data_IF_496202693539
#
_entry.id   IF_496202693539
#
_cell.length_a   1.000
_cell.length_b   1.000
_cell.length_c   1.000
_cell.angle_alpha   90.00
_cell.angle_beta   90.00
_cell.angle_gamma   90.00
#
_symmetry.space_group_name_H-M   'P 1'
#
loop_
_entity.id
_entity.type
_entity.pdbx_description
1 polymer ?
#
# COMPACT_ATOMS: atom_id res chain seq x y z
N UNK A 1 -8.55 -11.29 -6.11
CA UNK A 1 -9.89 -10.58 -6.02
C UNK A 1 -11.42 -11.10 -7.08
N UNK A 2 -10.90 -11.12 -8.56
CA UNK A 2 -11.94 -11.41 -9.60
C UNK A 2 -12.71 -12.35 -8.83
N UNK A 3 -11.81 -13.73 -8.61
CA UNK A 3 -13.02 -14.68 -8.26
C UNK A 3 -13.79 -14.71 -7.10
N UNK A 4 -13.60 -13.66 -6.15
CA UNK A 4 -14.19 -13.42 -4.49
C UNK A 4 -15.68 -12.60 -5.19
N UNK A 5 -14.55 -11.72 -5.93
CA UNK A 5 -15.85 -10.91 -6.45
C UNK A 5 -16.88 -11.07 -7.63
N UNK A 6 -16.55 -12.24 -8.28
CA UNK A 6 -17.27 -13.12 -9.21
C UNK A 6 -18.45 -13.72 -8.45
N UNK A 7 -17.64 -14.09 -7.11
CA UNK A 7 -19.05 -15.06 -6.23
C UNK A 7 -20.30 -14.24 -5.57
N UNK A 8 -19.40 -13.44 -5.26
CA UNK A 8 -20.62 -12.05 -4.90
C UNK A 8 -21.49 -11.51 -5.64
N UNK A 9 -21.41 -11.52 -6.70
CA UNK A 9 -22.25 -10.82 -7.85
C UNK A 9 -22.92 -12.26 -8.18
N UNK A 10 -22.62 -13.01 -8.02
CA UNK A 10 -23.38 -14.42 -8.26
C UNK A 10 -24.91 -14.67 -7.70
N UNK A 11 -24.34 -14.62 -6.50
CA UNK A 11 -25.41 -14.80 -5.29
C UNK A 11 -26.61 -13.43 -5.24
N UNK A 12 -25.86 -12.31 -5.83
CA UNK A 12 -27.02 -11.28 -6.11
C UNK A 12 -27.94 -11.65 -7.29
N UNK A 13 -27.77 -12.22 -7.79
CA UNK A 13 -28.44 -13.34 -9.33
C UNK A 13 -29.42 -13.97 -8.91
N UNK A 14 -30.80 -14.22 -8.89
CA UNK A 14 -31.61 -15.34 -8.85
C UNK A 14 -31.60 -16.38 -10.08
N UNK A 15 -31.68 -15.35 -11.15
CA UNK A 15 -31.46 -16.23 -12.44
C UNK A 15 -30.82 -17.77 -12.94
N UNK A 16 -29.72 -16.97 -12.74
CA UNK A 16 -28.20 -18.18 -12.77
C UNK A 16 -28.25 -19.40 -11.53
N UNK A 17 -28.62 -20.52 -13.19
CA UNK A 17 -28.06 -21.87 -12.98
C UNK A 17 -27.20 -22.02 -11.63
N UNK A 18 -27.15 -22.68 -10.21
CA UNK A 18 -25.89 -22.88 -9.80
C UNK A 18 -25.48 -23.92 -9.52
N UNK A 19 -24.01 -24.30 -9.55
CA UNK A 19 -23.49 -25.23 -9.52
C UNK A 19 -23.75 -26.29 -8.25
N UNK A 20 -23.07 -27.28 -8.31
CA UNK A 20 -23.29 -28.31 -7.38
C UNK A 20 -22.68 -28.25 -6.51
N UNK A 21 -21.69 -27.55 -5.94
CA UNK A 21 -20.48 -26.95 -4.80
C UNK A 21 -21.52 -25.63 -4.26
N UNK A 22 -22.14 -26.07 -2.59
CA UNK A 22 -22.50 -25.34 -2.23
C UNK A 22 -21.55 -24.22 -1.03
N UNK A 23 -21.74 -23.32 -1.09
CA UNK A 23 -20.79 -22.42 -0.13
C UNK A 23 -21.26 -22.23 1.33
N UNK A 24 -20.88 -22.71 2.55
CA UNK A 24 -21.19 -22.02 3.78
C UNK A 24 -21.33 -20.73 3.83
N UNK A 25 -22.92 -20.13 4.12
CA UNK A 25 -23.18 -19.01 4.32
C UNK A 25 -23.32 -18.63 5.58
N UNK A 26 -22.68 -17.39 5.72
CA UNK A 26 -22.44 -16.57 7.26
C UNK A 26 -22.69 -15.43 6.80
N UNK A 27 -23.57 -14.61 7.36
CA UNK A 27 -24.27 -13.16 7.07
C UNK A 27 -22.90 -12.07 7.55
N UNK A 28 -22.46 -11.07 6.37
CA UNK A 28 -21.47 -10.45 6.62
C UNK A 28 -22.13 -8.92 7.16
N UNK A 29 -23.16 -8.66 7.23
CA UNK A 29 -24.35 -7.60 7.97
C UNK A 29 -23.39 -7.23 8.56
N UNK A 30 -23.31 -7.55 9.86
CA UNK A 30 -22.72 -7.02 10.97
C UNK A 30 -21.16 -7.16 11.25
N UNK A 31 -20.87 -8.21 11.02
CA UNK A 31 -19.14 -8.87 11.36
C UNK A 31 -18.56 -8.14 10.48
N UNK A 32 -18.21 -7.24 9.35
CA UNK A 32 -17.52 -6.20 8.81
C UNK A 32 -17.56 -5.02 8.87
N UNK A 33 -19.12 -4.64 8.87
CA UNK A 33 -18.90 -3.31 9.39
C UNK A 33 -18.47 -2.91 10.52
N UNK A 34 -18.46 -3.92 11.82
CA UNK A 34 -18.18 -3.44 13.36
C UNK A 34 -16.29 -3.86 13.18
N UNK A 35 -16.26 -4.81 12.14
CA UNK A 35 -14.91 -5.01 12.17
C UNK A 35 -13.82 -4.19 11.36
N UNK A 36 -14.49 -3.40 10.63
CA UNK A 36 -14.27 -2.13 9.76
C UNK A 36 -13.63 -0.81 11.00
N UNK A 37 -14.91 -0.72 11.48
CA UNK A 37 -15.14 0.57 12.94
C UNK A 37 -13.60 -0.06 13.85
N UNK A 38 -13.58 -1.26 14.69
CA UNK A 38 -13.03 -1.95 15.70
C UNK A 38 -11.21 -1.68 15.20
N UNK A 39 -10.86 -1.97 13.36
CA UNK A 39 -9.70 -1.57 12.75
C UNK A 39 -9.41 -0.24 12.85
N UNK A 40 -10.54 0.67 12.48
CA UNK A 40 -10.11 2.40 12.84
C UNK A 40 -9.86 2.86 13.62
N UNK A 41 -10.74 2.52 14.83
CA UNK A 41 -10.49 2.71 16.88
C UNK A 41 -9.17 1.87 16.63
N UNK A 42 -8.21 0.57 16.76
CA UNK A 42 -7.29 -0.12 17.06
C UNK A 42 -6.23 1.02 15.96
N UNK A 43 -6.44 1.46 14.91
CA UNK A 43 -6.01 2.06 14.06
C UNK A 43 -5.02 3.47 14.78
N UNK A 44 -6.13 4.28 15.42
CA UNK A 44 -6.39 5.71 15.68
C UNK A 44 -5.47 5.44 17.55
N UNK A 45 -5.73 4.23 18.51
CA UNK A 45 -5.28 4.30 19.64
C UNK A 45 -4.04 3.26 19.72
N UNK A 46 -3.25 2.77 19.09
CA UNK A 46 -2.40 2.05 19.10
C UNK A 46 -1.12 2.80 18.07
N UNK A 47 -1.69 3.63 16.65
CA UNK A 47 -0.85 4.11 15.83
C UNK A 47 -1.07 5.46 15.79
N UNK A 48 -1.74 6.07 16.96
CA UNK A 48 -2.01 7.51 16.39
C UNK A 48 -1.39 8.15 15.80
N UNK A 49 0.34 8.75 15.84
CA UNK A 49 1.16 9.32 15.30
C UNK A 49 0.99 8.91 13.53
N UNK A 50 1.30 7.75 13.42
CA UNK A 50 1.18 7.35 11.84
C UNK A 50 0.17 7.27 11.18
N UNK A 51 -1.15 6.77 11.68
CA UNK A 51 -2.40 6.75 10.99
C UNK A 51 -2.62 8.45 10.98
N UNK A 52 -2.19 9.57 11.71
CA UNK A 52 -2.70 11.14 11.24
C UNK A 52 -1.28 11.37 10.66
N UNK A 53 -0.25 10.78 10.34
CA UNK A 53 0.66 10.95 9.69
C UNK A 53 0.02 10.68 8.20
N UNK A 54 -0.59 9.58 7.86
CA UNK A 54 -0.88 8.40 6.63
C UNK A 54 -2.08 9.45 6.46
N UNK A 55 -3.01 10.22 7.25
CA UNK A 55 -3.96 10.52 6.76
C UNK A 55 -3.96 12.04 6.01
N UNK A 56 -3.24 12.81 6.97
CA UNK A 56 -2.73 14.31 7.01
C UNK A 56 -1.54 14.40 5.71
N UNK A 57 -0.93 13.78 5.38
CA UNK A 57 0.11 13.62 4.33
C UNK A 57 1.66 14.34 4.95
N UNK A 58 1.40 14.02 6.63
CA UNK A 58 2.88 15.09 7.25
C UNK A 58 3.74 14.50 6.58
N UNK A 59 5.07 15.14 6.33
CA UNK A 59 6.59 14.98 5.97
C UNK A 59 7.14 14.07 6.72
N UNK A 60 8.14 13.01 5.74
CA UNK A 60 8.41 11.32 6.62
C UNK A 60 9.82 11.75 6.06
N UNK A 61 10.90 11.30 7.03
CA UNK A 61 12.19 11.52 7.11
C UNK A 61 11.90 10.41 5.70
N UNK A 62 13.60 10.88 4.62
CA UNK A 62 14.03 9.97 3.71
C UNK A 62 14.53 8.66 4.22
N UNK A 63 14.71 7.68 3.49
CA UNK A 63 14.98 6.73 3.68
C UNK A 63 16.61 7.03 3.92
N UNK A 64 17.33 5.78 4.83
CA UNK A 64 18.60 5.98 4.92
C UNK A 64 19.54 6.21 3.31
N UNK A 65 19.08 5.28 2.77
CA UNK A 65 19.97 4.84 1.37
C UNK A 65 19.72 6.31 0.27
N UNK A 66 18.56 6.52 0.31
CA UNK A 66 18.16 7.66 -0.58
C UNK A 66 18.83 8.93 0.18
N UNK A 67 18.87 9.43 1.62
CA UNK A 67 19.39 9.93 2.15
C UNK A 67 20.72 10.02 1.38
N UNK A 68 21.60 9.45 2.05
CA UNK A 68 23.25 9.13 1.94
C UNK A 68 23.50 9.45 0.41
N UNK A 69 22.90 8.85 -0.83
CA UNK A 69 22.92 8.94 -2.04
C UNK A 69 22.63 10.15 -2.69
N UNK A 70 21.97 11.02 -2.16
CA UNK A 70 21.29 12.56 -2.47
C UNK A 70 22.30 13.37 -1.42
N UNK A 71 23.61 13.40 -0.68
CA UNK A 71 24.37 14.10 0.16
C UNK A 71 25.44 14.60 -1.09
N UNK A 72 25.70 15.99 -1.27
CA UNK A 72 27.03 16.05 -2.03
C UNK A 72 28.04 15.99 -1.02
N UNK A 73 29.67 15.84 -1.82
CA UNK A 73 30.68 15.46 -1.19
C UNK A 73 30.83 15.99 0.24
N UNK A 74 30.99 17.32 0.33
CA UNK A 74 30.24 18.08 1.38
C UNK A 74 29.95 17.91 2.56
N UNK A 75 28.72 17.92 2.07
CA UNK A 75 27.37 17.29 2.76
C UNK A 75 27.49 15.88 3.68
N UNK A 76 28.36 15.15 3.22
CA UNK A 76 28.62 13.45 3.33
C UNK A 76 29.91 13.78 4.20
N UNK A 77 30.93 14.53 4.93
CA UNK A 77 31.61 14.60 5.06
C UNK A 77 31.42 15.27 6.72
N UNK A 78 30.05 16.31 6.27
CA UNK A 78 29.61 17.08 7.77
C UNK A 78 28.37 15.70 8.47
N UNK A 79 28.20 14.69 7.76
CA UNK A 79 27.45 14.06 7.85
C UNK A 79 27.78 13.06 8.98
N UNK A 80 29.05 12.18 8.13
CA UNK A 80 30.10 11.64 8.75
C UNK A 80 30.88 12.31 10.19
N UNK A 81 31.01 13.27 10.70
CA UNK A 81 31.56 14.00 11.74
C UNK A 81 30.77 14.35 12.58
N UNK A 82 29.20 14.40 12.12
CA UNK A 82 28.00 14.07 13.23
C UNK A 82 27.54 12.47 14.05
N UNK A 83 27.99 11.51 12.57
CA UNK A 83 27.67 10.49 13.34
C UNK A 83 28.90 10.41 14.16
N UNK A 84 30.18 11.18 14.35
CA UNK A 84 31.61 10.19 14.67
C UNK A 84 31.10 11.29 16.74
N UNK A 85 30.85 12.40 16.39
CA UNK A 85 30.40 13.11 17.57
C UNK A 85 29.73 12.24 18.47
N UNK A 86 28.02 11.66 17.85
CA UNK A 86 26.92 10.91 18.30
C UNK A 86 27.14 9.91 18.64
N UNK A 87 28.13 9.10 18.02
CA UNK A 87 28.42 7.40 18.46
C UNK A 87 29.39 7.52 19.78
N UNK A 88 29.25 7.18 20.58
CA UNK A 88 29.66 6.67 21.96
C UNK A 88 30.93 6.30 21.34
N UNK A 89 31.81 6.10 22.38
CA UNK A 89 33.39 5.75 21.54
C UNK A 89 33.91 4.06 21.54
N UNK A 90 33.29 4.14 20.01
CA UNK A 90 33.36 2.54 19.60
C UNK A 90 33.81 2.31 18.10
N UNK A 91 33.72 3.32 17.56
CA UNK A 91 34.11 3.82 16.32
C UNK A 91 35.07 4.83 15.90
N UNK A 92 35.92 4.17 16.12
CA UNK A 92 37.82 4.94 16.09
C UNK A 92 37.81 4.63 14.47
N UNK A 93 38.06 5.17 13.34
CA UNK A 93 38.43 5.40 12.16
C UNK A 93 37.92 6.43 11.05
N UNK A 94 37.74 7.53 10.95
CA UNK A 94 37.12 8.35 10.49
C UNK A 94 37.19 8.09 9.02
N UNK A 95 38.61 7.55 8.43
CA UNK A 95 38.08 7.14 6.99
C UNK A 95 37.47 6.11 6.05
N UNK A 96 36.96 5.16 7.44
CA UNK A 96 36.09 4.05 6.64
C UNK A 96 34.44 3.84 6.93
N UNK A 97 34.27 5.36 7.82
CA UNK A 97 32.86 5.09 8.36
C UNK A 97 31.81 5.16 7.41
N UNK A 98 31.01 3.90 6.75
CA UNK A 98 29.98 3.54 6.18
C UNK A 98 28.82 4.15 7.11
N UNK A 99 28.65 5.75 6.83
CA UNK A 99 27.27 6.41 6.57
C UNK A 99 26.23 5.65 6.50
N UNK A 100 25.62 5.16 5.52
CA UNK A 100 25.01 4.07 5.18
C UNK A 100 24.89 3.23 6.06
N UNK A 101 25.67 2.02 6.48
CA UNK A 101 25.26 1.18 7.29
C UNK A 101 25.13 1.57 8.56
N UNK A 102 25.71 2.57 9.40
CA UNK A 102 25.40 3.29 11.06
C UNK A 102 23.71 3.62 10.95
N UNK A 103 23.31 4.60 10.00
CA UNK A 103 22.45 4.94 9.79
C UNK A 103 20.68 4.00 9.53
N UNK A 104 21.54 3.15 9.02
CA UNK A 104 20.30 1.94 8.97
C UNK A 104 20.78 1.00 9.89
N UNK A 105 21.28 0.73 10.70
CA UNK A 105 21.22 -0.32 11.87
C UNK A 105 20.75 0.88 13.18
N UNK A 106 20.37 1.78 13.26
CA UNK A 106 19.61 3.12 13.79
C UNK A 106 18.42 2.30 13.93
N UNK A 107 17.67 2.73 15.35
CA UNK A 107 16.16 2.51 15.16
C UNK A 107 15.90 3.80 15.14
N UNK A 108 14.25 3.76 14.53
CA UNK A 108 13.47 4.52 13.60
C UNK A 108 13.64 5.81 14.28
N UNK A 109 13.57 5.95 15.25
CA UNK A 109 13.27 6.95 16.83
C UNK A 109 14.46 8.02 16.57
N UNK A 110 15.72 6.95 16.92
CA UNK A 110 17.58 7.56 16.68
C UNK A 110 17.60 8.21 15.61
N UNK A 111 17.11 7.30 14.33
CA UNK A 111 17.25 8.22 13.25
C UNK A 111 16.65 9.15 12.70
N UNK A 112 15.20 9.35 13.28
CA UNK A 112 14.13 10.61 13.06
C UNK A 112 15.05 12.39 14.20
N UNK A 113 15.59 11.48 15.22
CA UNK A 113 16.63 12.58 16.14
C UNK A 113 17.97 12.86 15.30
N UNK A 114 18.32 12.06 14.57
CA UNK A 114 19.77 12.38 14.29
C UNK A 114 19.11 13.71 12.76
N UNK A 115 18.45 13.28 12.01
CA UNK A 115 18.15 13.56 10.85
C UNK A 115 17.67 15.09 11.19
N UNK A 116 16.81 15.06 11.93
CA UNK A 116 16.55 16.32 12.69
C UNK A 116 17.33 17.52 13.37
N UNK A 117 18.41 16.54 13.59
CA UNK A 117 19.53 17.77 14.44
C UNK A 117 20.88 18.12 13.45
N UNK A 118 21.06 17.16 12.18
CA UNK A 118 21.66 17.17 11.15
C UNK A 118 21.77 18.29 10.81
N UNK A 119 22.84 19.28 10.27
CA UNK A 119 22.92 20.36 9.30
C UNK A 119 22.57 20.89 7.77
N UNK A 120 22.45 19.21 7.61
CA UNK A 120 22.04 19.27 6.20
C UNK A 120 20.63 19.77 5.30
N UNK A 121 20.58 20.20 4.33
CA UNK A 121 19.14 20.86 3.91
C UNK A 121 17.82 20.53 4.49
N UNK A 122 16.73 20.73 4.21
CA UNK A 122 15.44 20.54 5.02
C UNK A 122 14.92 19.25 3.52
N UNK A 123 15.05 19.99 2.42
CA UNK A 123 14.40 18.81 1.39
C UNK A 123 14.64 18.08 0.91
N UNK A 124 16.37 17.54 1.36
CA UNK A 124 17.12 16.06 1.81
C UNK A 124 17.24 15.07 2.94
N UNK A 125 16.20 16.28 3.73
CA UNK A 125 15.94 15.37 4.91
C UNK A 125 14.17 14.28 4.95
N UNK A 126 13.53 15.23 4.61
CA UNK A 126 11.93 14.77 4.35
C UNK A 126 11.48 14.41 3.02
N UNK A 127 10.55 13.71 2.97
CA UNK A 127 9.91 13.69 1.63
C UNK A 127 8.46 14.10 2.26
N UNK A 128 7.87 15.18 1.60
CA UNK A 128 6.37 15.50 1.19
C UNK A 128 5.80 15.87 0.05
N UNK A 129 4.95 15.91 0.07
CA UNK A 129 3.72 16.84 -0.83
C UNK A 129 3.27 15.29 -1.84
N UNK A 130 3.80 15.05 -3.31
CA UNK A 130 3.46 14.03 -4.61
C UNK A 130 4.28 13.07 -4.21
N UNK A 131 5.36 13.33 -3.86
CA UNK A 131 6.49 12.31 -3.92
C UNK A 131 5.67 11.31 -2.86
N UNK A 132 5.50 11.58 -1.52
CA UNK A 132 5.17 11.04 -0.74
C UNK A 132 3.67 10.56 -0.97
N UNK A 133 2.70 11.32 -1.23
CA UNK A 133 1.44 10.97 -1.40
C UNK A 133 1.45 9.66 -2.22
N UNK A 134 2.21 9.41 -3.72
CA UNK A 134 2.02 8.62 -4.53
C UNK A 134 1.99 6.84 -3.75
N UNK A 135 2.54 6.76 -2.89
CA UNK A 135 3.11 5.73 -2.25
C UNK A 135 1.50 5.14 -1.63
N UNK A 136 0.89 6.27 -0.84
CA UNK A 136 -0.42 5.96 -0.08
C UNK A 136 -1.85 5.72 -1.18
N UNK A 137 -1.47 5.94 -2.26
CA UNK A 137 -2.74 5.65 -3.32
C UNK A 137 -3.17 4.61 -3.22
N UNK A 138 -2.17 3.10 -3.09
CA UNK A 138 -3.03 1.63 -3.12
C UNK A 138 -4.08 1.83 -1.70
N UNK A 139 -3.43 2.04 -0.94
CA UNK A 139 -4.17 2.45 0.73
C UNK A 139 -5.51 2.95 0.55
N UNK A 140 -5.28 4.09 -0.18
CA UNK A 140 -6.45 4.80 -0.05
C UNK A 140 -7.63 4.31 -1.20
N UNK A 141 -7.23 3.61 -2.22
CA UNK A 141 -8.07 2.76 -3.21
C UNK A 141 -8.70 1.51 -2.31
N UNK A 142 -7.79 1.13 -1.57
CA UNK A 142 -8.46 0.11 -0.52
C UNK A 142 -9.33 0.26 0.42
N UNK A 143 -9.07 1.54 0.95
CA UNK A 143 -10.24 2.28 2.37
C UNK A 143 -11.67 2.21 1.54
N UNK A 144 -11.66 2.87 0.19
CA UNK A 144 -12.75 3.18 -0.63
C UNK A 144 -13.88 2.38 -0.68
N UNK A 145 -12.86 1.12 -1.33
CA UNK A 145 -13.15 -0.35 -1.42
C UNK A 145 -13.89 -1.25 -0.70
N UNK A 146 -12.96 -0.96 0.79
CA UNK A 146 -13.34 -1.68 2.15
C UNK A 146 -14.52 -0.59 2.54
N UNK A 147 -15.18 0.81 2.47
CA UNK A 147 -16.39 1.20 2.30
C UNK A 147 -17.59 1.04 2.14
N UNK A 148 -17.49 0.65 0.07
CA UNK A 148 -18.46 0.58 -0.31
C UNK A 148 -18.54 -0.90 0.09
N UNK A 149 -17.93 -1.91 -0.08
CA UNK A 149 -18.30 -3.52 0.47
C UNK A 149 -19.21 -3.31 1.77
N UNK A 150 -18.60 -2.58 2.77
CA UNK A 150 -19.39 -2.57 3.88
C UNK A 150 -20.44 -2.24 3.73
N UNK A 151 -20.97 -0.90 2.77
CA UNK A 151 -22.31 -0.58 2.56
C UNK A 151 -23.35 -1.70 1.54
N UNK A 152 -22.31 -2.76 1.24
CA UNK A 152 -23.03 -3.23 0.52
C UNK A 152 -23.32 -4.75 1.01
N UNK A 153 -22.42 -4.75 2.23
CA UNK A 153 -22.60 -6.40 2.99
C UNK A 153 -23.66 -6.05 4.03
N UNK A 154 -24.19 -4.59 4.11
CA UNK A 154 -25.54 -4.15 4.69
C UNK A 154 -26.83 -4.30 4.03
N UNK A 155 -26.78 -3.74 3.17
CA UNK A 155 -28.04 -3.93 2.07
C UNK A 155 -28.23 -5.34 1.11
N UNK A 156 -27.28 -5.66 0.92
CA UNK A 156 -27.14 -7.61 0.38
C UNK A 156 -27.43 -8.71 1.23
N UNK A 157 -26.87 -8.25 1.63
CA UNK A 157 -26.52 -9.37 3.35
C UNK A 157 -25.44 -10.32 2.65
N UNK A 158 -23.98 -9.70 1.96
CA UNK A 158 -23.36 -10.49 1.02
C UNK A 158 -22.39 -11.56 2.01
N UNK A 159 -22.54 -13.31 1.27
CA UNK A 159 -21.60 -13.68 2.19
C UNK A 159 -20.25 -13.51 3.03
N UNK A 160 -19.82 -13.86 4.31
CA UNK A 160 -18.63 -13.38 4.66
C UNK A 160 -17.37 -14.07 4.39
N UNK A 161 -17.43 -15.12 3.96
CA UNK A 161 -16.10 -16.12 3.35
C UNK A 161 -15.68 -15.09 2.27
N UNK A 162 -16.50 -14.93 0.87
CA UNK A 162 -16.14 -13.85 -0.18
C UNK A 162 -15.15 -12.60 0.32
N UNK A 163 -15.98 -12.49 1.18
CA UNK A 163 -15.91 -10.99 1.13
C UNK A 163 -14.61 -10.79 2.12
N UNK A 164 -14.34 -11.41 2.77
CA UNK A 164 -13.39 -11.73 3.86
C UNK A 164 -12.29 -12.30 2.78
N UNK A 165 -12.03 -12.84 1.92
CA UNK A 165 -10.99 -13.33 1.07
C UNK A 165 -10.44 -12.14 0.03
N UNK A 166 -11.53 -11.49 -0.46
CA UNK A 166 -11.57 -10.56 -1.31
C UNK A 166 -11.44 -9.04 -0.33
N UNK A 167 -11.04 -8.81 0.56
CA UNK A 167 -10.53 -7.98 1.49
C UNK A 167 -8.98 -7.86 1.78
N UNK A 168 -9.06 -9.35 2.28
CA UNK A 168 -7.19 -9.80 2.33
C UNK A 168 -7.15 -9.95 1.04
N UNK A 169 -6.89 -10.42 0.03
CA UNK A 169 -6.48 -10.33 -1.21
C UNK A 169 -6.12 -8.56 -1.55
N UNK A 170 -7.18 -7.83 -1.47
CA UNK A 170 -7.06 -6.83 -1.83
C UNK A 170 -5.94 -5.89 -0.93
N UNK A 171 -5.54 -6.39 0.15
CA UNK A 171 -4.99 -5.89 1.31
C UNK A 171 -3.46 -6.51 0.81
N UNK A 172 -3.25 -7.10 0.79
CA UNK A 172 -1.78 -7.80 0.25
C UNK A 172 -1.49 -7.25 -1.31
N UNK A 173 -2.47 -6.65 -2.19
CA UNK A 173 -2.11 -6.08 -3.42
C UNK A 173 -1.50 -4.84 -2.94
N UNK A 174 -2.19 -4.52 -1.92
CA UNK A 174 -2.00 -2.68 -1.42
C UNK A 174 -0.40 -2.62 -0.93
N UNK A 175 0.00 -3.45 -0.40
CA UNK A 175 1.83 -3.94 0.53
C UNK A 175 2.82 -3.89 -0.87
N UNK A 176 2.05 -3.97 -2.74
CA UNK A 176 2.90 -3.64 -3.50
C UNK A 176 3.18 -2.35 -3.63
N UNK A 177 4.59 -1.84 -3.89
CA UNK A 177 5.02 -0.75 -4.29
C UNK A 177 4.26 -0.22 -5.53
N UNK A 178 4.17 0.95 -5.97
CA UNK A 178 4.11 1.70 -7.00
C UNK A 178 4.08 1.37 -8.50
N UNK A 179 5.60 1.04 -8.79
CA UNK A 179 6.27 -0.08 -9.89
C UNK A 179 5.96 -0.81 -10.13
N UNK A 180 4.93 -1.83 -9.30
CA UNK A 180 4.54 -3.01 -9.83
C UNK A 180 3.10 -2.51 -10.00
N UNK A 181 2.25 -1.67 -9.78
CA UNK A 181 1.09 -1.47 -10.40
C UNK A 181 1.21 -0.70 -11.41
N UNK A 182 1.95 0.00 -11.55
CA UNK A 182 2.27 0.90 -12.95
C UNK A 182 2.38 -0.60 -14.16
N UNK A 183 3.52 -0.98 -13.73
CA UNK A 183 3.83 -2.32 -14.71
C UNK A 183 2.59 -3.51 -15.15
N UNK A 184 1.59 -3.74 -13.95
CA UNK A 184 0.59 -4.42 -14.24
C UNK A 184 -0.21 -3.47 -15.27
N UNK A 185 -1.19 -2.15 -14.86
CA UNK A 185 -1.70 -1.53 -15.68
C UNK A 185 -1.54 -1.26 -17.05
N UNK A 186 0.12 -0.84 -16.91
CA UNK A 186 0.44 -0.94 -18.76
C UNK A 186 0.49 -2.07 -19.54
N UNK A 187 0.19 -3.41 -18.72
CA UNK A 187 0.06 -4.94 -19.22
C UNK A 187 -1.21 -4.87 -19.57
N UNK A 188 -2.30 -4.66 -18.49
CA UNK A 188 -3.18 -4.97 -18.39
C UNK A 188 -3.64 -4.13 -19.79
N UNK A 189 -3.22 -3.00 -20.09
CA UNK A 189 -3.92 -1.96 -21.56
C UNK A 189 -3.74 -3.06 -22.65
N UNK A 190 -2.35 -3.30 -22.93
CA UNK A 190 -1.56 -3.67 -23.78
C UNK A 190 -2.39 -5.31 -23.86
N UNK A 191 -3.00 -5.48 -23.08
CA UNK A 191 -3.52 -7.42 -23.54
C UNK A 191 -5.02 -6.94 -23.40
N UNK A 192 -5.57 -5.78 -22.99
CA UNK A 192 -7.26 -5.40 -23.38
C UNK A 192 -7.24 -5.21 -25.12
N UNK A 193 -6.28 -4.25 -25.46
CA UNK A 193 -5.90 -3.85 -26.43
C UNK A 193 -5.67 -4.78 -27.70
N UNK A 194 -4.88 -5.94 -27.52
CA UNK A 194 -5.11 -7.14 -28.23
C UNK A 194 -6.33 -8.14 -28.10
N UNK A 195 -6.67 -8.07 -27.12
CA UNK A 195 -7.96 -8.79 -26.47
C UNK A 195 -9.03 -8.03 -27.73
N UNK A 196 -9.53 -6.78 -27.75
CA UNK A 196 -10.02 -6.66 -28.08
C UNK A 196 -10.03 -6.21 -30.06
N UNK A 197 -8.60 -6.01 -30.51
CA UNK A 197 -8.29 -6.36 -31.82
C UNK A 197 -8.40 -7.40 -32.15
N UNK A 198 -7.86 -8.46 -31.52
CA UNK A 198 -8.13 -10.11 -32.37
C UNK A 198 -9.31 -10.21 -31.88
N UNK A 199 -10.43 -10.03 -30.92
CA UNK A 199 -11.56 -10.43 -30.22
C UNK A 199 -12.54 -10.12 -31.79
N UNK A 200 -13.22 -8.79 -31.26
CA UNK A 200 -14.10 -7.99 -32.15
C UNK A 200 -14.31 -8.82 -33.32
N UNK A 201 -12.42 -9.57 -34.04
CA UNK A 201 -13.14 -9.90 -35.23
C UNK A 201 -13.14 -11.32 -35.87
N UNK A 202 -12.76 -12.20 -34.44
CA UNK A 202 -12.98 -13.87 -34.33
C UNK A 202 -13.73 -14.24 -33.26
N UNK A 203 -14.77 -13.20 -32.71
CA UNK A 203 -15.94 -13.41 -31.95
C UNK A 203 -17.41 -14.59 -32.09
N UNK A 204 -17.02 -15.71 -31.66
CA UNK A 204 -18.51 -16.68 -32.18
C UNK A 204 -20.00 -15.54 -32.05
N UNK A 205 -20.06 -14.86 -30.93
CA UNK A 205 -21.13 -14.56 -30.85
C UNK A 205 -21.73 -13.70 -32.20
N UNK A 206 -21.01 -13.35 -32.83
CA UNK A 206 -21.68 -12.66 -34.26
C UNK A 206 -21.93 -13.63 -35.44
N UNK A 207 -21.25 -14.95 -35.33
CA UNK A 207 -21.35 -16.24 -36.41
C UNK A 207 -22.57 -17.13 -36.06
N UNK A 208 -23.27 -16.57 -34.59
CA UNK A 208 -24.22 -17.60 -34.48
C UNK A 208 -25.84 -16.72 -34.87
N UNK A 209 -25.49 -15.44 -35.09
CA UNK A 209 -26.90 -14.55 -35.64
C UNK A 209 -26.75 -14.75 -37.54
N UNK A 210 -25.81 -14.96 -37.79
CA UNK A 210 -25.95 -14.50 -39.17
C UNK A 210 -25.79 -16.06 -39.76
#
# INVERSE_FOLDING_TARGET
VLVCAGVLVLQNRPDVQRGKFKIPYVNSKFIVPIGLIAGLIFAFTQYGKETKAFFFNSPKTVQTVNFVTSLSGDELRIVKEEIINNAKPQIILSDKVDAESYLSNLPADKYQQFISASKVSIEKKYESGWSLFKHKIPMWIFIFICITISFYCVTKNLSLIPVLGLISCLYMMCELGISNWIGFGIWLVIGLVVYFAYGFRHSKLAKENA
#
